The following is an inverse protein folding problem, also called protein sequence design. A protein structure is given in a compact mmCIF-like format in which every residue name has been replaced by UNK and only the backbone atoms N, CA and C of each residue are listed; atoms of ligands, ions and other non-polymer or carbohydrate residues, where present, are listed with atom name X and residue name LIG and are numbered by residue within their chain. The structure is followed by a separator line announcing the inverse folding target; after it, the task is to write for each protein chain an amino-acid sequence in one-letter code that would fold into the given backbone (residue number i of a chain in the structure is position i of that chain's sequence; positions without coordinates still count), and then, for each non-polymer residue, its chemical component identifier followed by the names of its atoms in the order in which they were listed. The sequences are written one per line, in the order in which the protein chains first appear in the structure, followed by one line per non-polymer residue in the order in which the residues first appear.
data_IF_090070610090
#
_entry.id   IF_090070610090
#
_cell.length_a   1.000
_cell.length_b   1.000
_cell.length_c   1.000
_cell.angle_alpha   90.00
_cell.angle_beta   90.00
_cell.angle_gamma   90.00
#
_symmetry.space_group_name_H-M   'P 1'
#
loop_
_entity.id
_entity.type
_entity.pdbx_description
1 polymer ?
#
# COMPACT_ATOMS: atom_id res chain seq x y z
N UNK A 1 -18.52 4.22 15.66
CA UNK A 1 -18.84 5.77 16.45
C UNK A 1 -18.30 6.46 15.30
N UNK A 2 -18.01 6.80 14.19
CA UNK A 2 -17.83 7.16 13.10
C UNK A 2 -16.70 8.92 13.28
N UNK A 3 -15.52 8.51 14.42
CA UNK A 3 -14.75 9.35 14.14
C UNK A 3 -13.97 9.87 13.08
N UNK A 4 -13.58 11.55 12.42
CA UNK A 4 -13.13 11.52 11.46
C UNK A 4 -11.77 11.39 11.68
N UNK A 5 -10.46 11.21 10.80
CA UNK A 5 -9.53 10.72 11.03
C UNK A 5 -8.68 11.71 11.14
N UNK A 6 -8.63 13.01 10.94
CA UNK A 6 -7.38 14.29 11.18
C UNK A 6 -7.47 13.71 13.06
N UNK A 7 -9.02 14.08 13.43
CA UNK A 7 -9.07 13.43 15.34
C UNK A 7 -8.38 12.32 15.45
N UNK A 8 -8.62 11.20 15.00
CA UNK A 8 -7.95 10.21 15.29
C UNK A 8 -6.13 10.38 15.23
N UNK A 9 -5.72 10.86 14.01
CA UNK A 9 -4.25 11.46 13.82
C UNK A 9 -3.84 12.21 14.89
N UNK A 10 -4.81 13.34 15.37
CA UNK A 10 -4.71 13.75 16.73
C UNK A 10 -4.21 13.62 17.62
N UNK A 11 -5.38 12.21 18.29
CA UNK A 11 -4.73 11.61 19.30
C UNK A 11 -3.95 10.63 19.27
N UNK A 12 -3.63 9.82 18.04
CA UNK A 12 -2.51 8.82 18.05
C UNK A 12 -1.44 9.28 18.38
N UNK A 13 -1.49 10.48 17.79
CA UNK A 13 0.57 11.63 17.98
C UNK A 13 0.74 12.09 19.50
N UNK A 14 -0.56 11.95 20.94
CA UNK A 14 -0.72 12.65 21.45
C UNK A 14 -0.03 10.90 22.72
N UNK A 15 -0.80 9.86 22.32
CA UNK A 15 -0.80 8.48 22.59
C UNK A 15 0.25 8.12 22.13
N UNK A 16 1.21 8.36 20.86
CA UNK A 16 2.66 7.73 21.01
C UNK A 16 3.50 8.02 22.08
N UNK A 17 3.07 9.34 22.03
CA UNK A 17 4.30 10.14 23.37
C UNK A 17 4.11 9.74 25.02
N UNK A 18 3.00 8.55 25.14
CA UNK A 18 3.09 7.73 26.72
C UNK A 18 3.25 6.57 26.39
N UNK A 19 3.18 6.12 27.54
CA UNK A 19 3.60 4.38 27.85
C UNK A 19 2.17 3.50 26.76
N UNK A 20 2.16 3.44 25.33
CA UNK A 20 1.26 2.87 24.83
C UNK A 20 1.54 1.87 24.62
N UNK A 21 2.48 1.06 24.71
CA UNK A 21 2.60 -0.62 24.31
C UNK A 21 2.03 -1.79 24.63
N UNK A 22 1.85 -1.87 26.42
CA UNK A 22 0.96 -1.99 27.12
C UNK A 22 -0.58 -2.08 26.41
N UNK A 23 -1.14 -1.01 26.25
CA UNK A 23 -2.72 -0.56 25.52
C UNK A 23 -2.26 -1.47 23.82
N UNK A 24 -1.32 -1.30 22.98
CA UNK A 24 -0.79 -1.69 22.06
C UNK A 24 -1.22 -3.27 22.03
N UNK A 25 -0.62 -4.28 22.69
CA UNK A 25 -1.22 -5.67 23.05
C UNK A 25 -2.38 -6.18 23.49
N UNK A 26 -3.26 -5.10 24.27
CA UNK A 26 -4.15 -5.70 25.22
C UNK A 26 -5.60 -4.93 24.26
N UNK A 27 -5.40 -4.11 23.05
CA UNK A 27 -6.34 -3.65 22.22
C UNK A 27 -7.04 -4.58 22.07
N UNK A 28 -8.96 -4.36 22.16
CA UNK A 28 -9.41 -5.55 21.70
C UNK A 28 -10.46 -5.62 20.56
N UNK A 29 -9.74 -4.31 19.54
CA UNK A 29 -9.85 -4.02 17.92
C UNK A 29 -11.62 -4.50 17.60
N UNK A 30 -12.45 -4.24 18.59
CA UNK A 30 -13.74 -4.22 18.38
C UNK A 30 -14.68 -3.21 17.50
N UNK A 31 -14.13 -2.02 17.44
CA UNK A 31 -14.18 -0.94 16.74
C UNK A 31 -13.19 -0.62 15.79
N UNK A 32 -13.76 0.18 14.27
CA UNK A 32 -12.84 0.28 13.51
C UNK A 32 -11.93 1.62 13.96
N UNK A 33 -12.52 2.26 14.50
CA UNK A 33 -11.39 3.54 15.05
C UNK A 33 -10.78 3.20 15.88
N UNK A 34 -10.48 1.49 16.92
CA UNK A 34 -9.61 1.44 17.79
C UNK A 34 -7.99 1.08 17.16
N UNK A 35 -9.26 -0.31 15.86
CA UNK A 35 -8.18 -0.62 15.09
C UNK A 35 -7.45 0.55 13.94
N UNK A 36 -7.57 1.16 14.28
CA UNK A 36 -6.99 2.54 13.13
C UNK A 36 -6.04 3.52 14.29
N UNK A 37 -6.52 3.42 15.27
CA UNK A 37 -5.82 4.14 16.40
C UNK A 37 -4.59 3.19 17.07
N UNK A 38 -4.55 2.16 16.69
CA UNK A 38 -3.65 1.12 17.43
C UNK A 38 -2.70 1.08 16.05
N UNK A 39 -2.94 0.91 14.87
CA UNK A 39 -1.89 1.13 13.44
C UNK A 39 -1.05 2.73 13.49
N UNK A 40 -1.73 3.91 14.00
CA UNK A 40 -1.41 5.27 13.52
C UNK A 40 -0.47 5.28 15.23
N UNK A 41 -0.86 4.53 16.28
CA UNK A 41 -0.39 5.04 17.28
C UNK A 41 1.51 4.53 16.88
N UNK A 42 1.30 3.19 16.64
CA UNK A 42 2.67 2.42 16.51
C UNK A 42 3.30 3.09 15.66
N UNK A 43 2.74 3.56 14.74
CA UNK A 43 3.23 4.31 13.30
C UNK A 43 4.30 5.29 13.77
N UNK A 44 3.03 6.37 14.51
CA UNK A 44 3.90 7.84 15.55
C UNK A 44 4.94 7.54 16.01
N UNK A 45 5.15 7.18 17.00
CA UNK A 45 5.63 6.38 17.97
C UNK A 45 7.30 6.80 17.55
N UNK A 46 8.02 7.59 18.48
CA UNK A 46 9.70 7.03 18.30
C UNK A 46 10.47 5.95 19.04
N UNK A 47 10.73 5.41 17.82
CA UNK A 47 11.48 4.02 17.91
C UNK A 47 12.51 4.15 17.11
N UNK A 48 13.60 2.92 17.32
CA UNK A 48 13.96 2.58 15.93
C UNK A 48 14.19 1.75 14.84
N UNK A 49 14.25 1.61 13.69
CA UNK A 49 13.99 0.98 12.47
C UNK A 49 13.06 -0.37 12.90
N UNK A 50 14.06 -1.36 13.80
CA UNK A 50 14.25 -2.59 13.87
C UNK A 50 13.42 -3.03 14.82
N UNK A 51 12.49 -2.35 15.69
CA UNK A 51 11.42 -2.00 16.62
C UNK A 51 10.46 -1.72 16.04
N UNK A 52 9.99 -0.74 15.41
CA UNK A 52 9.23 -0.54 14.50
C UNK A 52 8.51 -1.73 13.78
N UNK A 53 9.24 -2.49 12.81
CA UNK A 53 8.84 -3.25 12.05
C UNK A 53 8.68 -4.48 12.84
N UNK A 54 9.23 -4.81 14.26
CA UNK A 54 8.20 -5.47 15.13
C UNK A 54 6.67 -5.20 15.38
N UNK A 55 6.74 -4.09 15.34
CA UNK A 55 5.33 -3.46 15.85
C UNK A 55 4.35 -3.64 14.29
N UNK A 56 4.93 -3.60 12.98
CA UNK A 56 3.97 -3.24 12.05
C UNK A 56 4.01 -4.91 11.43
N UNK A 57 4.67 -5.89 12.14
CA UNK A 57 4.69 -7.08 11.75
C UNK A 57 3.58 -7.69 12.87
N UNK A 58 3.44 -7.36 14.02
CA UNK A 58 2.27 -7.58 14.85
C UNK A 58 1.06 -7.03 14.74
N UNK A 59 1.14 -5.57 13.90
CA UNK A 59 -0.19 -5.00 13.66
C UNK A 59 -0.85 -5.94 11.73
N UNK A 60 0.12 -6.00 10.90
CA UNK A 60 -0.59 -6.31 9.74
C UNK A 60 -1.13 -7.03 9.82
N UNK A 61 -1.61 -8.86 10.29
CA UNK A 61 -2.30 -9.81 10.20
C UNK A 61 -3.71 -9.23 11.29
N UNK A 62 -4.23 -7.92 11.88
CA UNK A 62 -4.73 -7.63 12.04
C UNK A 62 -5.79 -6.54 11.50
N UNK A 63 -5.05 -5.69 10.13
CA UNK A 63 -5.73 -4.94 9.50
C UNK A 63 -6.60 -6.26 8.51
N UNK A 64 -8.01 -5.31 8.68
CA UNK A 64 -9.37 -5.86 8.29
C UNK A 64 -10.29 -5.29 7.13
N UNK A 65 -9.40 -4.28 7.03
CA UNK A 65 -10.29 -3.41 6.09
C UNK A 65 -9.14 -2.41 4.59
N UNK A 66 -9.64 -1.47 3.89
CA UNK A 66 -8.80 -1.02 3.49
C UNK A 66 -8.11 0.24 3.73
N UNK A 67 -8.91 1.04 4.54
CA UNK A 67 -8.97 2.64 5.06
C UNK A 67 -7.93 2.09 5.89
N UNK A 68 -7.95 1.31 7.17
CA UNK A 68 -6.97 1.15 8.04
C UNK A 68 -5.62 0.86 7.67
N UNK A 69 -5.78 -0.17 6.50
CA UNK A 69 -4.04 -0.53 5.74
C UNK A 69 -3.68 0.76 4.89
N UNK A 70 -3.91 1.47 3.92
CA UNK A 70 -4.07 3.02 3.77
C UNK A 70 -3.14 3.84 4.48
N UNK A 71 -4.56 3.96 5.54
CA UNK A 71 -3.54 5.00 6.49
C UNK A 71 -2.02 4.35 7.32
N UNK A 72 -2.17 3.09 7.52
CA UNK A 72 -1.21 2.77 8.25
C UNK A 72 -0.33 3.23 7.61
N UNK A 73 -0.10 2.18 6.07
CA UNK A 73 0.98 2.38 5.29
C UNK A 73 1.41 4.16 5.08
N UNK A 74 0.34 5.12 4.59
CA UNK A 74 0.87 6.47 4.56
C UNK A 74 1.53 7.00 5.54
N UNK A 75 1.66 6.62 7.19
CA UNK A 75 1.72 6.97 7.85
C UNK A 75 3.52 6.55 8.99
N UNK A 76 3.71 5.49 8.26
CA UNK A 76 5.08 4.86 8.25
C UNK A 76 5.80 5.68 7.39
N UNK A 77 6.73 6.82 7.86
CA UNK A 77 7.63 7.98 7.03
C UNK A 77 8.51 7.83 7.39
N UNK A 78 8.89 6.33 8.35
CA UNK A 78 10.63 6.43 8.66
C UNK A 78 10.90 4.98 7.51
N UNK A 79 10.59 4.40 6.44
CA UNK A 79 10.31 3.47 5.31
C UNK A 79 10.81 4.27 4.30
N UNK A 80 10.60 5.78 4.10
CA UNK A 80 11.55 6.40 3.02
C UNK A 80 13.04 6.93 3.68
N UNK A 81 13.36 6.66 4.95
CA UNK A 81 14.27 6.59 5.25
C UNK A 81 15.71 5.12 5.29
N UNK A 82 14.65 4.50 5.92
CA UNK A 82 15.31 2.91 6.04
C UNK A 82 14.93 1.76 4.58
N UNK A 83 14.81 2.23 3.73
CA UNK A 83 14.26 1.59 2.78
C UNK A 83 14.76 0.13 2.51
N UNK A 84 15.98 -0.17 2.63
CA UNK A 84 16.49 -1.82 2.53
C UNK A 84 15.92 -2.14 3.31
N UNK A 85 15.37 -1.75 4.78
CA UNK A 85 15.04 -2.71 6.01
C UNK A 85 14.01 -2.86 5.34
N UNK A 86 12.71 -1.70 5.03
CA UNK A 86 11.55 -2.07 4.74
C UNK A 86 11.35 -2.82 3.70
N UNK A 87 11.95 -2.99 2.62
CA UNK A 87 12.09 -3.57 1.27
C UNK A 87 11.99 -5.42 1.39
N UNK A 88 13.24 -5.44 2.18
CA UNK A 88 13.43 -6.76 2.52
C UNK A 88 12.04 -7.46 4.00
N UNK A 89 11.80 -6.42 4.38
CA UNK A 89 10.24 -6.87 5.59
C UNK A 89 9.34 -6.81 4.44
N UNK A 90 9.12 -6.23 3.95
CA UNK A 90 7.81 -6.43 3.48
C UNK A 90 7.68 -7.82 2.04
N UNK A 91 9.00 -8.45 1.63
CA UNK A 91 9.23 -9.38 0.69
C UNK A 91 7.54 -10.56 0.90
N UNK A 92 7.53 -11.04 2.33
CA UNK A 92 6.77 -12.36 2.54
C UNK A 92 5.80 -11.83 2.34
N UNK A 93 5.07 -10.98 2.68
CA UNK A 93 3.62 -9.82 2.58
C UNK A 93 3.20 -10.46 0.90
N UNK A 94 4.36 -10.42 -0.43
CA UNK A 94 3.67 -10.57 -1.57
C UNK A 94 3.12 -11.85 -2.33
N UNK A 95 3.27 -12.61 -1.30
CA UNK A 95 2.93 -13.97 -1.40
C UNK A 95 1.59 -14.57 -0.25
N UNK A 96 1.42 -13.49 0.27
CA UNK A 96 0.51 -14.17 1.55
C UNK A 96 -1.01 -14.43 1.29
N UNK A 97 -1.79 -15.55 1.08
CA UNK A 97 -3.11 -15.69 0.98
C UNK A 97 -3.73 -15.05 1.80
N UNK A 98 -3.53 -13.93 2.68
CA UNK A 98 -4.34 -13.03 3.30
C UNK A 98 -4.58 -11.62 2.32
N UNK A 99 -5.78 -11.09 2.30
CA UNK A 99 -6.07 -10.37 1.22
C UNK A 99 -5.52 -8.70 1.67
N UNK A 100 -5.42 -8.65 3.25
CA UNK A 100 -4.92 -7.45 3.49
C UNK A 100 -3.58 -7.55 3.93
N UNK A 101 -2.64 -8.50 4.00
CA UNK A 101 -1.54 -8.74 4.10
C UNK A 101 -0.57 -8.07 2.90
N UNK A 102 -1.62 -8.91 1.56
CA UNK A 102 -1.40 -8.38 -0.09
C UNK A 102 -1.34 -7.36 -0.22
N UNK A 103 -2.42 -6.94 0.30
CA UNK A 103 -3.01 -5.02 0.01
C UNK A 103 -1.68 -4.37 0.39
N UNK A 104 -1.33 -4.67 1.95
CA UNK A 104 0.15 -3.80 2.47
C UNK A 104 1.14 -4.05 2.11
N UNK A 105 1.61 -4.92 1.46
CA UNK A 105 2.74 -5.11 0.81
C UNK A 105 2.54 -3.88 -0.95
N UNK A 106 1.61 -4.15 -1.43
CA UNK A 106 1.19 -3.51 -2.45
C UNK A 106 1.43 -1.87 -2.40
N UNK A 107 0.62 -1.49 -1.20
CA UNK A 107 0.38 -0.05 -0.80
C UNK A 107 1.80 0.42 -0.25
N UNK A 108 2.72 -0.36 0.38
CA UNK A 108 4.08 -0.31 1.12
C UNK A 108 5.10 0.35 -0.38
N UNK A 109 5.05 -0.11 -1.51
CA UNK A 109 5.34 -0.27 -2.63
C UNK A 109 5.20 1.18 -2.87
N UNK A 110 3.80 1.30 -3.78
CA UNK A 110 2.87 2.44 -4.40
C UNK A 110 3.66 3.45 -3.09
N UNK A 111 3.46 4.05 -2.05
CA UNK A 111 3.51 4.64 -1.25
C UNK A 111 4.93 5.17 -1.06
N UNK A 112 5.88 4.45 -1.13
CA UNK A 112 7.36 4.49 -0.59
C UNK A 112 8.54 4.31 -1.46
N UNK A 113 8.20 3.26 -2.44
CA UNK A 113 9.32 2.80 -3.18
C UNK A 113 9.50 2.85 -4.17
N UNK A 114 8.49 4.58 -5.09
CA UNK A 114 7.92 4.40 -6.85
C UNK A 114 9.65 5.30 -7.24
N UNK A 115 10.34 4.51 -7.11
CA UNK A 115 11.09 5.33 -7.79
C UNK A 115 12.40 4.17 -9.12
N UNK A 116 13.24 4.88 -9.39
CA UNK A 116 13.66 4.22 -11.03
C UNK A 116 14.56 2.87 -10.84
N UNK A 117 15.26 3.10 -9.53
CA UNK A 117 15.83 1.82 -8.46
C UNK A 117 15.26 0.52 -8.82
N UNK A 118 13.93 0.55 -7.96
CA UNK A 118 13.20 -0.32 -7.66
C UNK A 118 12.07 -0.20 -8.75
N UNK A 119 11.90 -0.02 -9.87
CA UNK A 119 10.95 0.15 -10.55
C UNK A 119 10.75 -1.43 -11.07
N UNK A 120 11.73 -2.29 -11.86
CA UNK A 120 11.64 -3.36 -12.32
C UNK A 120 11.23 -4.28 -11.23
N UNK A 121 12.09 -4.81 -9.94
CA UNK A 121 11.96 -5.35 -9.03
C UNK A 121 10.29 -5.10 -8.16
N UNK A 122 10.08 -3.81 -7.98
CA UNK A 122 8.67 -3.21 -7.55
C UNK A 122 7.30 -4.08 -8.32
N UNK A 123 7.46 -4.10 -9.99
CA UNK A 123 6.41 -4.58 -11.34
C UNK A 123 6.57 -6.21 -10.70
N UNK A 124 7.69 -6.76 -10.90
CA UNK A 124 8.07 -8.33 -10.71
C UNK A 124 6.97 -8.72 -9.10
N UNK A 125 7.10 -8.12 -8.40
CA UNK A 125 6.70 -8.40 -6.66
C UNK A 125 5.06 -7.83 -6.60
N UNK A 126 4.63 -6.78 -7.75
CA UNK A 126 3.03 -6.78 -8.05
C UNK A 126 2.52 -8.14 -8.51
N UNK A 127 3.38 -8.50 -9.74
CA UNK A 127 2.86 -9.69 -10.38
C UNK A 127 2.70 -10.94 -9.75
N UNK A 128 3.61 -10.66 -8.11
CA UNK A 128 3.69 -11.89 -7.96
C UNK A 128 2.54 -12.25 -6.51
N UNK A 129 1.76 -10.98 -6.29
CA UNK A 129 0.65 -11.30 -5.79
C UNK A 129 -0.46 -11.96 -6.52
N UNK A 130 -1.03 -13.18 -6.14
CA UNK A 130 -1.71 -13.91 -6.07
C UNK A 130 -3.04 -14.07 -5.75
N UNK A 131 -2.89 -13.47 -4.62
CA UNK A 131 -4.34 -13.42 -3.71
C UNK A 131 -5.58 -12.62 -4.82
N UNK A 132 -6.56 -13.56 -4.30
CA UNK A 132 -8.06 -13.43 -5.50
C UNK A 132 -8.94 -12.61 -4.62
N UNK A 133 -8.84 -11.63 -3.87
CA UNK A 133 -9.83 -10.53 -3.07
C UNK A 133 -9.73 -9.44 -3.72
N UNK A 134 -10.71 -8.76 -3.85
CA UNK A 134 -10.77 -7.33 -4.49
C UNK A 134 -9.95 -6.59 -3.90
N UNK A 135 -9.63 -6.38 -2.55
CA UNK A 135 -8.87 -5.19 -2.18
C UNK A 135 -7.63 -5.12 -2.54
N UNK A 136 -7.03 -6.64 -2.36
CA UNK A 136 -5.61 -7.03 -2.56
C UNK A 136 -5.48 -6.38 -4.51
N UNK A 137 -6.40 -7.11 -5.32
CA UNK A 137 -6.18 -6.42 -6.58
C UNK A 137 -6.13 -5.15 -7.10
N UNK A 138 -7.32 -4.61 -6.48
CA UNK A 138 -7.43 -3.00 -6.37
C UNK A 138 -6.11 -2.18 -5.68
N UNK A 139 -5.49 -2.99 -4.85
CA UNK A 139 -4.25 -2.29 -4.77
C UNK A 139 -3.10 -2.36 -5.69
N UNK A 140 -2.95 -3.81 -6.21
CA UNK A 140 -2.14 -3.75 -7.12
C UNK A 140 -2.09 -2.56 -8.22
N UNK A 141 -3.72 -2.73 -8.83
CA UNK A 141 -3.92 -2.03 -9.99
C UNK A 141 -3.66 -0.41 -9.15
N UNK A 142 -3.77 0.10 -8.66
CA UNK A 142 -3.61 1.45 -7.81
C UNK A 142 -1.52 1.49 -7.83
N UNK A 143 -1.43 0.67 -7.79
CA UNK A 143 0.05 0.51 -8.15
C UNK A 143 0.69 0.46 -9.02
N UNK A 144 0.39 -0.13 -9.92
CA UNK A 144 0.34 0.27 -11.25
C UNK A 144 0.59 1.90 -11.48
N UNK A 145 -1.22 1.95 -11.67
CA UNK A 145 -1.43 3.52 -12.20
C UNK A 145 -0.25 4.48 -11.00
N UNK A 146 -0.06 4.14 -10.06
CA UNK A 146 0.82 5.40 -9.60
C UNK A 146 2.64 5.23 -10.21
N UNK A 147 3.00 3.95 -10.39
CA UNK A 147 4.15 3.63 -11.14
C UNK A 147 4.16 3.88 -12.84
N UNK A 148 3.22 3.77 -13.51
CA UNK A 148 2.64 4.34 -14.70
C UNK A 148 2.56 5.91 -14.89
N UNK A 149 2.21 6.25 -13.90
CA UNK A 149 2.28 8.44 -13.28
C UNK A 149 3.43 8.44 -13.66
N UNK A 150 4.71 8.08 -12.78
CA UNK A 150 5.77 8.01 -12.60
C UNK A 150 6.79 8.02 -13.74
N UNK A 151 6.53 6.79 -14.52
CA UNK A 151 7.18 6.47 -15.20
C UNK A 151 6.88 5.38 -16.83
N UNK A 152 6.06 6.49 -17.45
CA UNK A 152 5.20 6.36 -18.39
C UNK A 152 5.14 5.29 -19.38
N UNK A 153 6.82 6.00 -20.11
CA UNK A 153 7.30 4.98 -21.44
C UNK A 153 7.41 3.70 -20.76
N UNK A 154 8.08 3.24 -19.70
CA UNK A 154 8.47 1.89 -19.48
C UNK A 154 7.37 1.28 -19.34
N UNK A 155 6.72 2.32 -18.31
CA UNK A 155 5.24 1.46 -17.73
C UNK A 155 4.05 1.04 -18.82
N UNK A 156 4.44 1.77 -19.94
CA UNK A 156 2.96 1.85 -21.35
C UNK A 156 3.67 0.48 -22.22
N UNK A 157 4.88 0.71 -22.45
CA UNK A 157 5.51 -0.95 -22.86
C UNK A 157 5.37 -2.37 -22.10
N UNK A 158 5.52 -2.16 -20.75
CA UNK A 158 4.82 -3.28 -20.00
C UNK A 158 3.56 -3.57 -19.86
N UNK A 159 2.78 -2.58 -19.81
CA UNK A 159 1.17 -2.93 -19.75
C UNK A 159 1.00 -3.50 -21.05
N UNK A 160 1.30 -3.20 -22.60
CA UNK A 160 1.57 -3.63 -23.81
C UNK A 160 1.97 -4.91 -24.23
N UNK A 161 3.27 -5.38 -23.50
CA UNK A 161 4.06 -6.68 -24.64
C UNK A 161 4.17 -7.38 -23.08
N UNK A 162 4.37 -7.08 -21.86
CA UNK A 162 5.22 -7.60 -20.65
C UNK A 162 4.52 -8.24 -19.60
N UNK A 163 3.24 -7.97 -19.04
CA UNK A 163 2.52 -7.67 -18.03
C UNK A 163 1.65 -9.40 -17.48
N UNK A 164 2.04 -9.75 -16.43
CA UNK A 164 1.17 -11.37 -16.13
C UNK A 164 0.21 -10.76 -15.58
N UNK A 165 -0.23 -9.61 -15.12
CA UNK A 165 -1.59 -8.99 -14.34
C UNK A 165 -2.61 -10.00 -14.55
N UNK A 166 -3.81 -10.49 -14.07
CA UNK A 166 -5.13 -11.06 -14.13
C UNK A 166 -5.65 -10.17 -15.02
N UNK A 167 -6.83 -10.62 -15.68
CA UNK A 167 -7.55 -9.84 -16.56
C UNK A 167 -8.32 -8.58 -15.98
N UNK A 168 -9.18 -9.00 -14.45
CA UNK A 168 -9.36 -8.01 -13.45
C UNK A 168 -8.34 -6.81 -13.22
N UNK A 169 -7.30 -7.51 -12.72
CA UNK A 169 -6.03 -6.50 -12.27
C UNK A 169 -5.96 -5.60 -13.29
N UNK A 170 -5.61 -5.70 -14.58
CA UNK A 170 -4.96 -5.22 -15.66
C UNK A 170 -6.25 -4.51 -16.12
N UNK A 171 -7.83 -4.58 -16.23
CA UNK A 171 -8.95 -3.88 -16.87
C UNK A 171 -8.57 -2.58 -15.71
N UNK A 172 -8.27 -2.69 -14.14
CA UNK A 172 -8.63 -1.43 -13.63
C UNK A 172 -7.09 -0.91 -13.24
N UNK A 173 -6.25 -0.91 -13.53
CA UNK A 173 -5.12 -0.43 -13.73
C UNK A 173 -5.06 0.67 -14.66
N UNK A 174 -5.91 -0.10 -16.52
CA UNK A 174 -6.13 0.90 -17.26
C UNK A 174 -7.28 2.18 -16.67
N UNK A 175 -7.93 1.63 -15.77
CA UNK A 175 -9.12 2.62 -15.81
C UNK A 175 -8.32 3.16 -14.52
N UNK A 176 -7.77 3.07 -13.51
CA UNK A 176 -7.46 3.92 -12.73
C UNK A 176 -5.95 5.22 -13.47
N UNK A 177 -5.41 4.87 -14.54
CA UNK A 177 -4.29 5.60 -15.13
C UNK A 177 -5.26 6.85 -15.94
N UNK A 178 -6.39 6.35 -16.28
CA UNK A 178 -7.03 6.92 -16.75
C UNK A 178 -7.95 8.20 -16.06
N UNK A 179 -7.65 7.51 -15.06
CA UNK A 179 -8.38 8.67 -13.62
C UNK A 179 -7.65 9.41 -12.94
N UNK A 180 -6.31 9.29 -13.30
CA UNK A 180 -5.18 9.75 -12.70
C UNK A 180 -5.02 11.51 -12.81
N UNK A 181 -4.68 12.28 -12.19
CA UNK A 181 -4.65 14.02 -12.66
C UNK A 181 -2.87 14.19 -13.03
N UNK A 182 -2.62 12.85 -12.51
CA UNK A 182 -0.95 13.22 -13.00
C UNK A 182 -0.23 12.76 -14.38
N UNK A 183 -1.60 12.11 -15.18
CA UNK A 183 -1.51 11.41 -16.35
C UNK A 183 -1.67 12.48 -17.65
N UNK A 184 -1.06 12.69 -18.43
CA UNK A 184 -1.48 13.54 -19.72
C UNK A 184 -2.45 12.75 -20.24
N UNK A 185 -3.10 13.85 -21.34
CA UNK A 185 -4.14 13.26 -22.05
C UNK A 185 -3.99 12.85 -23.25
N UNK A 186 -2.55 12.96 -23.67
CA UNK A 186 -2.55 11.83 -24.82
C UNK A 186 -1.99 11.04 -24.24
N UNK A 187 -1.44 9.97 -23.05
CA UNK A 187 -1.07 9.09 -22.78
C UNK A 187 -2.60 8.10 -22.15
N UNK A 188 -3.26 8.98 -22.12
CA UNK A 188 -4.76 8.60 -21.56
C UNK A 188 -5.68 8.18 -23.11
N UNK A 189 -5.25 8.58 -23.86
CA UNK A 189 -5.97 8.31 -25.40
C UNK A 189 -5.29 6.99 -25.33
N UNK A 190 -3.88 7.31 -25.46
CA UNK A 190 -3.58 5.81 -25.80
C UNK A 190 -4.17 4.13 -24.64
N UNK A 191 -4.24 4.56 -23.53
CA UNK A 191 -4.92 3.73 -22.20
C UNK A 191 -6.61 3.56 -22.94
N UNK A 192 -7.15 4.63 -23.10
CA UNK A 192 -8.40 4.26 -23.76
C UNK A 192 -8.98 3.26 -24.58
N UNK A 193 -7.89 3.16 -25.69
CA UNK A 193 -7.60 2.31 -26.76
C UNK A 193 -7.40 1.34 -26.19
N UNK A 194 -6.21 0.91 -25.81
CA UNK A 194 -6.17 -0.31 -25.18
C UNK A 194 -7.12 -1.25 -24.09
N UNK A 195 -7.85 -0.63 -23.56
CA UNK A 195 -9.28 -0.86 -22.60
C UNK A 195 -9.69 -1.06 -23.59
N UNK A 196 -10.33 -0.86 -24.33
CA UNK A 196 -11.57 -0.87 -25.55
C UNK A 196 -10.91 -2.44 -26.41
N UNK A 197 -10.13 -2.36 -26.78
CA UNK A 197 -9.16 -3.86 -27.66
C UNK A 197 -9.58 -5.14 -26.37
N UNK A 198 -9.17 -4.89 -25.08
CA UNK A 198 -9.10 -6.11 -24.24
C UNK A 198 -10.67 -6.33 -23.08
#
# INVERSE_FOLDING_TARGET
MGIRLPVLRKFAKQLSGMDWQEWFEQADDQWYEETMLRGLVSAYAKMECKERLTYVAKFVPDINNWAVCDCFCSTLKDADKYQAEYWDFIETYFTSNKEYEARFAAVMLLGHFVKREYLKESIRRLESITQQGYYAKMAVAWAVSVYFAAFPDEMLTYLQDGHKLDEFTYKKSLQKITESYRVDKEMKKIIKEMRQRG
#
